data_IF_859145086854
#
_entry.id   IF_859145086854
#
_cell.length_a   1.000
_cell.length_b   1.000
_cell.length_c   1.000
_cell.angle_alpha   90.00
_cell.angle_beta   90.00
_cell.angle_gamma   90.00
#
_symmetry.space_group_name_H-M   'P 1'
#
loop_
_entity.id
_entity.type
_entity.pdbx_description
1 polymer ?
#
# COMPACT_ATOMS: atom_id res chain seq x y z
N UNK A 1 10.91 -20.51 -18.62
CA UNK A 1 11.42 -19.26 -18.93
C UNK A 1 10.64 -18.66 -19.50
N UNK A 2 9.41 -18.12 -18.60
CA UNK A 2 8.08 -17.21 -18.77
C UNK A 2 8.32 -16.16 -17.34
N UNK A 3 8.78 -16.55 -16.27
CA UNK A 3 8.87 -16.18 -15.19
C UNK A 3 9.43 -14.44 -15.07
N UNK A 4 10.14 -14.62 -16.01
CA UNK A 4 11.22 -12.90 -15.63
C UNK A 4 10.93 -12.35 -16.54
N UNK A 5 9.84 -12.06 -18.25
CA UNK A 5 9.55 -11.27 -18.98
C UNK A 5 8.32 -10.27 -18.06
N UNK A 6 7.71 -11.03 -17.41
CA UNK A 6 6.06 -10.88 -16.76
C UNK A 6 6.89 -9.74 -15.34
N UNK A 7 7.53 -10.15 -14.28
CA UNK A 7 8.14 -8.77 -13.95
C UNK A 7 8.42 -7.49 -14.53
N UNK A 8 9.32 -8.06 -15.83
CA UNK A 8 9.57 -6.47 -16.35
C UNK A 8 8.78 -5.66 -16.62
N UNK A 9 7.38 -6.05 -16.93
CA UNK A 9 6.31 -4.98 -17.02
C UNK A 9 5.91 -4.35 -16.15
N UNK A 10 5.11 -5.34 -15.07
CA UNK A 10 4.84 -4.54 -13.62
C UNK A 10 6.26 -3.13 -13.33
N UNK A 11 7.42 -3.94 -13.15
CA UNK A 11 8.61 -2.55 -12.82
C UNK A 11 8.29 -1.47 -13.93
N UNK A 12 8.12 -1.83 -15.07
CA UNK A 12 8.12 -0.73 -15.83
C UNK A 12 6.67 0.14 -16.13
N UNK A 13 5.55 -0.16 -15.26
CA UNK A 13 4.55 0.64 -14.70
C UNK A 13 4.81 1.27 -13.48
N UNK A 14 5.22 0.47 -12.55
CA UNK A 14 5.59 1.47 -11.69
C UNK A 14 6.68 2.62 -12.07
N UNK A 15 8.01 1.95 -12.75
CA UNK A 15 9.07 3.05 -13.07
C UNK A 15 8.28 4.19 -14.37
N UNK A 16 7.34 3.72 -15.09
CA UNK A 16 6.93 4.94 -16.11
C UNK A 16 5.60 5.54 -15.38
N UNK A 17 5.21 5.14 -13.81
CA UNK A 17 4.32 6.06 -12.80
C UNK A 17 5.41 7.12 -12.88
N UNK A 18 6.30 6.94 -12.00
CA UNK A 18 7.14 7.54 -11.56
C UNK A 18 8.40 8.51 -12.40
N UNK A 19 8.66 7.67 -13.22
CA UNK A 19 8.84 9.03 -15.09
C UNK A 19 8.13 9.52 -15.23
N UNK A 20 6.58 9.16 -15.49
CA UNK A 20 5.77 10.28 -15.73
C UNK A 20 5.88 11.14 -14.54
N UNK A 21 5.43 11.02 -13.23
CA UNK A 21 5.38 11.80 -12.31
C UNK A 21 6.35 12.74 -12.10
N UNK A 22 7.98 12.34 -12.30
CA UNK A 22 9.06 13.11 -12.75
C UNK A 22 8.68 14.07 -14.00
N UNK A 23 8.68 13.76 -15.44
CA UNK A 23 8.41 14.38 -16.53
C UNK A 23 7.46 15.54 -16.51
N UNK A 24 6.02 14.97 -15.33
CA UNK A 24 5.74 16.26 -15.06
C UNK A 24 5.78 17.78 -14.42
N UNK A 25 6.27 16.65 -13.28
CA UNK A 25 7.20 17.48 -12.05
C UNK A 25 8.36 18.51 -12.73
N UNK A 26 9.34 18.25 -13.85
CA UNK A 26 9.96 18.73 -14.56
C UNK A 26 9.44 19.86 -15.63
N UNK A 27 7.83 19.69 -15.81
CA UNK A 27 7.54 20.65 -16.53
C UNK A 27 6.64 21.79 -16.34
N UNK A 28 6.37 21.28 -14.79
CA UNK A 28 5.41 22.17 -14.03
C UNK A 28 6.06 22.99 -13.01
N UNK A 29 5.32 24.68 -13.37
CA UNK A 29 6.48 25.88 -13.00
C UNK A 29 6.50 25.75 -11.17
N UNK A 30 4.87 25.44 -11.08
CA UNK A 30 4.19 25.32 -9.86
C UNK A 30 5.30 24.15 -8.65
N UNK A 31 6.18 23.40 -9.50
CA UNK A 31 6.91 21.90 -8.74
C UNK A 31 8.35 23.24 -8.17
N UNK A 32 8.37 22.86 -7.00
CA UNK A 32 9.64 22.88 -6.50
C UNK A 32 11.04 22.20 -6.69
N UNK A 33 11.73 22.37 -6.73
CA UNK A 33 12.99 22.11 -7.27
C UNK A 33 14.55 22.16 -6.56
N UNK A 34 14.56 22.84 -5.75
CA UNK A 34 15.74 22.53 -4.86
C UNK A 34 15.23 23.14 -3.22
N UNK A 35 16.27 23.22 -2.09
CA UNK A 35 16.20 23.61 -0.87
C UNK A 35 15.56 24.86 -0.81
N UNK A 36 16.58 25.84 -1.86
CA UNK A 36 16.27 27.52 -1.63
C UNK A 36 14.75 27.81 -1.89
N UNK A 37 14.31 27.15 -2.99
CA UNK A 37 12.78 27.58 -3.47
C UNK A 37 11.65 26.97 -2.31
N UNK A 38 12.16 25.79 -2.30
CA UNK A 38 11.25 25.27 -0.86
C UNK A 38 10.95 26.09 -0.12
N UNK A 39 12.28 26.81 0.81
CA UNK A 39 11.99 27.81 2.36
C UNK A 39 11.36 29.06 1.70
N UNK A 40 11.83 29.45 0.38
CA UNK A 40 11.27 31.31 -0.06
C UNK A 40 9.81 30.86 -0.38
N UNK A 41 8.90 29.93 -0.98
CA UNK A 41 7.92 29.57 -0.82
C UNK A 41 6.81 29.03 0.74
N UNK A 42 7.79 28.66 1.37
CA UNK A 42 6.76 28.42 2.85
C UNK A 42 6.84 29.40 3.34
N UNK A 43 8.12 30.43 3.33
CA UNK A 43 8.14 31.66 4.04
C UNK A 43 7.14 32.72 3.52
N UNK A 44 6.37 32.76 2.33
CA UNK A 44 5.27 32.87 2.06
C UNK A 44 4.06 32.74 2.13
N UNK A 45 4.37 31.51 2.79
CA UNK A 45 2.35 31.12 2.89
C UNK A 45 2.33 29.67 2.34
N UNK A 46 3.19 29.17 1.66
CA UNK A 46 2.46 28.07 0.45
C UNK A 46 3.02 26.97 2.12
N UNK A 47 2.20 25.99 1.80
CA UNK A 47 2.17 24.87 2.48
C UNK A 47 1.95 23.60 1.73
N UNK A 48 1.68 23.48 0.32
CA UNK A 48 1.57 22.37 -0.07
C UNK A 48 2.42 22.27 -1.50
N UNK A 49 3.08 21.19 -1.54
CA UNK A 49 4.37 21.08 -1.99
C UNK A 49 4.18 19.54 -2.45
N UNK A 50 3.43 19.90 -4.03
CA UNK A 50 2.92 18.48 -4.62
C UNK A 50 4.38 18.59 -5.79
N UNK A 51 4.60 17.27 -5.97
CA UNK A 51 5.64 16.68 -6.69
C UNK A 51 6.85 16.96 -6.58
N UNK A 52 7.37 18.07 -5.24
CA UNK A 52 8.40 18.44 -4.97
C UNK A 52 9.58 17.63 -5.07
N UNK A 53 10.42 18.29 -5.96
CA UNK A 53 11.79 17.38 -6.47
C UNK A 53 13.03 17.77 -5.24
N UNK A 54 13.09 16.77 -4.67
CA UNK A 54 13.85 17.87 -3.47
C UNK A 54 14.81 16.30 -3.07
N UNK A 55 15.46 15.78 -4.01
CA UNK A 55 16.71 14.39 -3.71
C UNK A 55 17.82 15.05 -3.75
N UNK A 56 18.28 14.52 -2.42
CA UNK A 56 19.87 14.95 -2.06
C UNK A 56 19.95 16.32 -1.63
N UNK A 57 18.81 17.26 -1.52
CA UNK A 57 18.97 18.53 -0.92
C UNK A 57 19.51 18.58 0.75
N UNK A 58 20.18 19.66 1.06
CA UNK A 58 20.57 19.86 2.29
C UNK A 58 19.20 21.03 3.56
N UNK A 59 18.83 19.97 4.02
CA UNK A 59 17.38 20.53 3.92
C UNK A 59 17.50 20.40 6.04
N UNK A 60 18.84 20.32 6.48
CA UNK A 60 18.84 19.79 7.82
C UNK A 60 18.33 21.45 8.74
N UNK A 61 18.23 20.87 10.10
CA UNK A 61 17.67 22.09 10.91
C UNK A 61 16.27 23.37 10.27
N UNK A 62 16.04 22.95 9.10
CA UNK A 62 14.81 23.66 8.36
C UNK A 62 13.69 23.61 9.21
N UNK A 63 12.79 24.58 9.38
CA UNK A 63 11.69 24.96 9.99
C UNK A 63 10.38 24.79 9.14
N UNK A 64 9.54 23.32 8.66
CA UNK A 64 8.92 23.41 8.10
C UNK A 64 7.67 23.24 8.82
N UNK A 65 6.98 23.54 10.17
CA UNK A 65 6.01 22.72 10.17
C UNK A 65 4.62 22.83 9.88
N UNK A 66 3.84 22.05 9.68
CA UNK A 66 2.50 22.08 8.83
C UNK A 66 2.51 21.71 7.39
N UNK A 67 4.02 21.32 6.69
CA UNK A 67 3.99 21.55 5.31
C UNK A 67 3.63 19.93 4.90
N UNK A 68 2.60 19.79 4.02
CA UNK A 68 2.24 18.82 3.01
C UNK A 68 3.16 18.43 1.83
N UNK A 69 3.91 17.63 2.12
CA UNK A 69 4.69 16.99 0.96
C UNK A 69 4.14 16.17 0.24
N UNK A 70 3.16 16.24 -1.07
CA UNK A 70 2.51 15.24 -1.55
C UNK A 70 3.23 14.60 -3.06
N UNK A 71 3.31 13.43 -2.81
CA UNK A 71 3.82 12.38 -3.83
C UNK A 71 5.42 13.18 -4.25
N UNK A 72 6.33 13.75 -3.10
CA UNK A 72 7.15 14.25 -3.52
C UNK A 72 8.04 13.34 -3.70
N UNK A 73 9.67 14.19 -4.34
CA UNK A 73 10.77 12.89 -4.22
C UNK A 73 11.69 13.71 -3.44
N UNK A 74 11.95 12.77 -2.32
CA UNK A 74 13.25 13.25 -0.96
C UNK A 74 14.27 12.01 -0.77
N UNK A 75 14.54 11.16 -1.50
CA UNK A 75 15.91 10.06 -1.56
C UNK A 75 16.59 10.87 -1.28
N UNK A 76 17.08 10.60 -0.34
CA UNK A 76 18.68 11.18 0.10
C UNK A 76 18.79 12.75 0.18
N UNK A 77 17.48 13.20 0.81
CA UNK A 77 17.22 14.87 1.07
C UNK A 77 17.72 14.57 2.75
N UNK A 78 18.51 15.70 3.26
CA UNK A 78 19.21 15.64 4.67
C UNK A 78 18.20 16.54 5.97
N UNK A 79 16.91 15.78 6.09
CA UNK A 79 16.32 16.84 7.13
C UNK A 79 16.97 16.25 8.44
N UNK A 80 17.71 15.94 9.25
CA UNK A 80 18.35 15.62 10.45
C UNK A 80 18.11 17.31 10.96
N UNK A 81 17.72 16.86 12.37
CA UNK A 81 17.53 18.28 12.89
C UNK A 81 16.14 19.00 12.81
N UNK A 82 15.52 19.20 11.39
CA UNK A 82 14.59 19.43 11.09
C UNK A 82 13.45 19.24 12.02
N UNK A 83 12.25 20.86 11.68
CA UNK A 83 11.21 20.73 12.51
C UNK A 83 10.10 20.32 11.44
N UNK A 84 9.09 19.26 11.81
CA UNK A 84 8.00 18.79 10.66
C UNK A 84 7.26 18.32 11.29
N UNK A 85 6.76 19.19 12.59
CA UNK A 85 6.11 19.11 13.26
C UNK A 85 4.32 19.19 12.49
N UNK A 86 3.81 18.29 12.31
CA UNK A 86 2.41 18.41 11.55
C UNK A 86 2.15 18.74 10.19
N UNK A 87 3.54 17.97 9.58
CA UNK A 87 4.10 17.83 8.66
C UNK A 87 3.26 16.42 7.67
N UNK A 88 2.81 16.45 6.27
CA UNK A 88 2.44 15.47 6.20
C UNK A 88 3.12 14.86 4.44
N UNK A 89 3.70 13.81 4.45
CA UNK A 89 4.08 12.84 3.55
C UNK A 89 3.09 11.86 2.73
N UNK A 90 1.57 12.52 2.19
CA UNK A 90 1.04 11.84 1.43
C UNK A 90 1.69 11.00 0.04
N UNK A 91 1.30 10.37 -0.17
CA UNK A 91 1.94 9.55 -1.29
C UNK A 91 3.29 9.87 -1.36
N UNK A 92 4.35 10.27 -0.67
CA UNK A 92 5.62 10.64 -1.00
C UNK A 92 6.28 9.28 0.40
N UNK A 93 7.16 8.60 -0.90
CA UNK A 93 8.36 7.71 -0.25
C UNK A 93 9.45 8.01 0.45
N UNK A 94 9.25 7.36 1.47
CA UNK A 94 10.14 8.59 2.90
C UNK A 94 11.23 7.29 2.64
N UNK A 95 11.85 6.61 1.78
CA UNK A 95 12.96 5.40 1.43
C UNK A 95 14.37 6.41 1.23
N UNK A 96 15.52 6.17 1.99
CA UNK A 96 16.67 7.11 1.71
C UNK A 96 16.64 8.45 2.37
N UNK A 97 15.20 8.65 2.63
CA UNK A 97 15.45 9.95 3.97
C UNK A 97 16.15 10.00 4.51
N UNK A 98 16.81 11.16 5.22
CA UNK A 98 18.12 10.99 5.91
C UNK A 98 17.13 12.01 7.21
N UNK A 99 16.84 11.14 8.05
CA UNK A 99 16.27 11.95 9.46
C UNK A 99 17.10 11.26 10.74
N UNK A 100 17.40 12.00 12.01
CA UNK A 100 17.78 11.49 13.20
C UNK A 100 16.83 11.54 14.46
N UNK A 101 17.36 11.48 15.58
CA UNK A 101 16.50 11.33 16.68
C UNK A 101 16.20 12.81 17.39
N UNK A 102 17.37 13.91 16.82
CA UNK A 102 16.64 15.25 16.54
C UNK A 102 15.94 16.09 15.89
N UNK A 103 15.53 14.75 15.01
CA UNK A 103 14.55 15.88 13.35
C UNK A 103 12.51 15.34 14.37
N UNK A 104 12.26 16.08 14.59
CA UNK A 104 10.50 16.47 15.27
C UNK A 104 10.04 15.65 13.73
N UNK A 105 9.13 14.45 14.14
CA UNK A 105 8.60 14.22 12.88
C UNK A 105 7.18 13.80 14.10
N UNK A 106 5.97 13.62 13.10
CA UNK A 106 4.59 12.69 13.97
C UNK A 106 4.90 11.64 13.74
N UNK A 107 4.39 11.15 15.23
CA UNK A 107 4.83 9.47 15.45
C UNK A 107 4.31 8.66 13.83
N UNK A 108 3.46 8.94 12.96
CA UNK A 108 2.80 8.47 11.93
C UNK A 108 4.00 7.99 11.11
N UNK A 109 4.40 9.27 10.26
CA UNK A 109 5.89 9.50 9.57
C UNK A 109 6.93 9.18 10.06
N UNK A 110 7.28 8.94 11.42
CA UNK A 110 8.13 8.11 11.87
C UNK A 110 8.35 6.91 12.36
N UNK A 111 7.40 6.32 12.11
CA UNK A 111 7.03 4.65 12.06
C UNK A 111 6.84 3.87 10.65
N UNK A 112 6.03 5.14 8.67
CA UNK A 112 6.24 4.73 7.90
C UNK A 112 8.07 4.89 7.33
N UNK A 113 8.37 6.19 8.14
CA UNK A 113 10.22 6.17 7.69
C UNK A 113 10.72 4.68 8.20
N UNK A 114 10.59 3.89 9.48
CA UNK A 114 10.90 3.33 9.99
C UNK A 114 11.04 1.58 9.41
N UNK A 115 9.63 1.44 9.07
CA UNK A 115 9.49 0.61 8.24
C UNK A 115 9.92 0.08 7.09
N UNK A 116 10.44 1.38 5.90
CA UNK A 116 11.17 1.61 4.41
C UNK A 116 12.46 1.81 4.67
N UNK A 117 13.51 2.16 5.87
CA UNK A 117 14.88 2.59 5.99
C UNK A 117 15.08 0.96 7.10
N UNK A 118 15.16 1.17 8.44
CA UNK A 118 15.54 0.13 9.03
C UNK A 118 15.61 -1.46 8.85
N UNK A 119 16.15 -2.16 9.13
CA UNK A 119 16.73 -3.70 8.97
C UNK A 119 15.07 -4.44 9.48
N UNK A 120 14.48 -5.27 8.43
CA UNK A 120 13.49 -5.80 8.89
C UNK A 120 13.19 -6.42 10.36
N UNK A 121 11.93 -6.41 11.30
CA UNK A 121 11.61 -6.95 11.81
C UNK A 121 10.60 -7.79 12.03
N UNK A 122 10.54 -8.88 12.21
CA UNK A 122 9.58 -9.86 12.31
C UNK A 122 8.45 -9.68 13.32
N UNK A 123 7.34 -9.75 13.18
CA UNK A 123 6.04 -9.78 14.32
C UNK A 123 6.03 -8.23 14.99
N UNK A 124 6.28 -7.53 14.16
CA UNK A 124 6.15 -5.82 14.37
C UNK A 124 4.74 -5.68 15.23
N UNK A 125 4.68 -4.70 16.61
CA UNK A 125 3.25 -4.53 16.71
C UNK A 125 2.63 -3.26 16.18
N UNK A 126 1.30 -2.89 15.25
CA UNK A 126 1.32 -1.71 14.34
C UNK A 126 -0.60 -1.80 14.98
N UNK A 127 -0.81 -2.32 16.04
CA UNK A 127 -2.16 -2.51 16.39
C UNK A 127 -2.99 -1.35 16.29
N UNK A 128 -3.73 -0.59 15.39
CA UNK A 128 -4.78 0.01 15.12
C UNK A 128 -3.86 1.93 14.77
N UNK A 129 -2.51 1.83 14.01
CA UNK A 129 -1.75 2.16 13.36
C UNK A 129 -2.10 3.00 12.37
N UNK A 130 -1.88 4.35 12.11
CA UNK A 130 -2.95 4.89 10.92
C UNK A 130 -1.53 4.89 10.09
N UNK A 131 -1.27 4.35 9.15
CA UNK A 131 -0.62 4.18 8.10
C UNK A 131 -1.50 4.83 6.42
N UNK A 132 -2.58 5.28 6.72
CA UNK A 132 -3.34 5.99 5.53
C UNK A 132 -2.70 6.63 4.21
N UNK A 133 -2.57 6.60 3.34
CA UNK A 133 -2.31 7.22 2.15
C UNK A 133 -0.57 7.46 2.11
N UNK A 134 0.18 6.31 2.42
CA UNK A 134 1.59 6.34 2.64
C UNK A 134 2.26 5.29 1.78
N UNK A 135 3.37 5.13 1.12
CA UNK A 135 4.16 4.40 0.37
C UNK A 135 4.91 3.80 1.19
N UNK A 136 4.49 2.26 1.29
CA UNK A 136 5.16 1.18 1.86
C UNK A 136 5.47 0.39 0.89
N UNK A 137 5.74 0.64 -0.60
CA UNK A 137 6.08 -0.61 -1.65
C UNK A 137 7.25 -1.34 -1.30
N UNK A 138 7.31 -3.13 -0.98
CA UNK A 138 8.71 -3.76 -0.61
C UNK A 138 8.63 -3.70 0.89
N UNK A 139 7.84 -3.27 1.44
CA UNK A 139 8.48 -3.64 3.42
C UNK A 139 7.75 -4.72 3.72
N UNK A 140 8.77 -5.09 4.68
CA UNK A 140 8.78 -6.18 5.57
C UNK A 140 7.82 -6.53 6.92
N UNK A 141 6.70 -7.15 6.57
CA UNK A 141 5.55 -6.73 7.94
C UNK A 141 4.99 -8.49 7.91
N UNK A 142 5.86 -9.78 7.78
CA UNK A 142 5.42 -10.66 8.49
C UNK A 142 5.14 -11.21 9.60
N UNK A 143 4.31 -11.86 9.78
CA UNK A 143 3.50 -11.87 11.24
C UNK A 143 3.57 -10.72 11.69
N UNK A 144 3.32 -9.60 11.03
CA UNK A 144 3.59 -8.22 12.10
C UNK A 144 1.61 -8.49 12.45
N UNK A 145 1.30 -7.15 13.65
CA UNK A 145 -0.26 -7.30 13.99
C UNK A 145 -0.28 -5.97 13.85
N UNK A 146 -1.04 -5.88 12.78
CA UNK A 146 -1.98 -4.78 12.31
C UNK A 146 -3.42 -4.62 12.37
N UNK A 147 -3.89 -5.48 13.29
CA UNK A 147 -5.47 -5.62 13.67
C UNK A 147 -5.81 -4.27 13.26
N UNK A 148 -6.94 -4.15 12.92
CA UNK A 148 -7.36 -2.61 12.87
C UNK A 148 -6.74 -1.20 12.57
N UNK A 149 -5.71 -1.63 12.21
CA UNK A 149 -4.42 -0.54 11.41
C UNK A 149 -5.70 0.27 10.05
N UNK A 150 -5.24 1.24 10.06
CA UNK A 150 -5.66 2.48 8.93
C UNK A 150 -4.65 2.46 7.94
N UNK A 151 -5.03 1.32 6.09
CA UNK A 151 -4.14 1.33 5.59
C UNK A 151 -4.98 1.83 4.29
N UNK A 152 -5.83 3.03 4.28
CA UNK A 152 -6.95 3.79 3.41
C UNK A 152 -5.48 3.96 2.58
N UNK A 153 -6.32 3.73 1.18
CA UNK A 153 -5.18 4.04 -0.46
C UNK A 153 -3.84 4.00 -0.14
N UNK A 154 -3.22 2.79 1.14
CA UNK A 154 -1.83 2.75 0.84
C UNK A 154 -1.38 1.60 -0.10
N UNK A 155 -0.37 2.11 -0.22
CA UNK A 155 0.46 1.35 -1.41
C UNK A 155 1.31 0.19 -0.81
N UNK A 156 0.78 -0.92 -0.65
CA UNK A 156 1.80 -1.95 -0.16
C UNK A 156 2.29 -2.79 -1.21
N UNK A 157 2.70 -2.47 -2.70
CA UNK A 157 2.60 -3.16 -3.95
C UNK A 157 4.44 -3.62 -3.28
N UNK A 158 4.02 -5.06 -4.04
CA UNK A 158 5.73 -5.85 -3.41
C UNK A 158 6.11 -6.32 -1.72
N UNK A 159 4.89 -5.62 -1.30
CA UNK A 159 5.53 -6.20 0.19
C UNK A 159 5.30 -8.04 0.96
N UNK A 160 5.64 -7.60 1.92
CA UNK A 160 5.59 -9.12 2.86
C UNK A 160 4.83 -9.25 3.71
N UNK A 161 3.90 -9.43 3.54
CA UNK A 161 2.82 -9.92 4.51
C UNK A 161 2.27 -10.73 5.21
N UNK A 162 3.66 -12.01 5.05
CA UNK A 162 3.11 -13.68 5.19
C UNK A 162 2.59 -13.55 6.50
N UNK A 163 1.69 -14.39 6.71
CA UNK A 163 0.96 -14.71 8.60
C UNK A 163 1.01 -13.34 9.35
N UNK A 164 0.72 -12.18 8.46
CA UNK A 164 -0.02 -10.67 9.41
C UNK A 164 -1.11 -10.94 9.87
N UNK A 165 -1.62 -10.44 10.95
CA UNK A 165 -2.60 -10.05 11.63
C UNK A 165 -3.22 -8.69 10.93
N UNK A 166 -4.34 -9.11 10.17
CA UNK A 166 -4.97 -7.29 9.60
C UNK A 166 -6.59 -7.44 9.85
N UNK A 167 -6.69 -8.16 10.95
CA UNK A 167 -8.08 -8.72 11.16
C UNK A 167 -8.60 -7.08 11.55
N UNK A 168 -10.23 -6.54 10.81
CA UNK A 168 -10.83 -5.47 10.95
C UNK A 168 -9.60 -4.11 10.89
N UNK A 169 -8.50 -4.19 9.47
CA UNK A 169 -8.55 -3.40 9.30
C UNK A 169 -8.83 -2.42 8.31
N UNK A 170 -8.48 -1.13 8.25
CA UNK A 170 -9.52 -0.38 7.03
C UNK A 170 -8.42 -0.24 5.66
N UNK A 171 -8.65 -1.21 4.65
CA UNK A 171 -7.60 -1.44 3.29
C UNK A 171 -8.39 -0.86 2.07
N UNK A 172 -9.48 -0.05 2.45
CA UNK A 172 -10.22 0.58 1.12
C UNK A 172 -9.17 1.67 0.49
N UNK A 173 -9.60 1.10 -1.28
CA UNK A 173 -8.59 1.54 -2.19
C UNK A 173 -6.98 1.55 -1.81
N UNK A 174 -6.62 0.61 -0.86
CA UNK A 174 -5.56 -0.13 -0.84
C UNK A 174 -4.46 -0.65 -1.96
N UNK A 175 -3.08 -0.81 -2.61
CA UNK A 175 -2.64 -1.28 -3.57
C UNK A 175 -1.59 -2.93 -3.13
N UNK A 176 -2.36 -3.62 -3.35
CA UNK A 176 -1.28 -4.95 -2.95
C UNK A 176 -0.71 -5.73 -4.28
N UNK A 177 -0.07 -4.65 -5.31
CA UNK A 177 -0.28 -5.49 -6.58
C UNK A 177 1.14 -6.57 -6.14
N UNK A 178 1.22 -7.79 -6.90
CA UNK A 178 1.69 -8.87 -6.84
C UNK A 178 2.29 -8.84 -5.47
N UNK A 179 1.60 -9.08 -4.73
CA UNK A 179 1.52 -8.88 -2.89
C UNK A 179 1.58 -10.31 -2.73
N UNK A 180 2.59 -10.75 -1.35
CA UNK A 180 2.62 -11.75 -1.60
C UNK A 180 1.82 -12.00 0.28
N UNK A 181 0.48 -12.37 0.46
CA UNK A 181 -0.57 -12.14 1.54
C UNK A 181 -0.91 -13.67 1.97
N UNK A 182 0.08 -14.91 1.48
CA UNK A 182 -0.40 -16.01 2.11
C UNK A 182 -0.73 -16.41 3.63
N UNK A 183 -1.59 -16.62 3.85
CA UNK A 183 -2.07 -17.15 5.57
C UNK A 183 -1.92 -15.81 6.10
N UNK A 184 -2.33 -14.63 5.43
CA UNK A 184 -2.90 -13.10 6.26
C UNK A 184 -4.45 -13.43 6.96
N UNK A 185 -4.74 -13.54 8.50
CA UNK A 185 -5.72 -12.71 8.80
C UNK A 185 -6.25 -11.31 7.87
N UNK A 186 -7.62 -11.44 7.42
CA UNK A 186 -8.11 -10.12 7.05
C UNK A 186 -9.64 -10.37 7.46
N UNK A 187 -10.20 -10.89 8.63
CA UNK A 187 -11.55 -11.26 8.72
C UNK A 187 -11.74 -9.97 8.95
N UNK A 188 -13.06 -9.85 9.00
CA UNK A 188 -13.63 -8.12 8.82
C UNK A 188 -13.13 -7.49 8.09
N UNK A 189 -12.06 -7.32 7.51
CA UNK A 189 -11.19 -6.00 7.03
C UNK A 189 -11.92 -5.47 5.93
N UNK A 190 -11.93 -4.41 5.73
CA UNK A 190 -12.64 -3.45 5.06
C UNK A 190 -11.42 -3.00 3.58
N UNK A 191 -11.88 -4.17 2.75
CA UNK A 191 -10.87 -3.93 1.38
C UNK A 191 -11.71 -3.51 0.42
N UNK A 192 -12.69 -2.68 0.90
CA UNK A 192 -13.49 -1.87 -0.50
C UNK A 192 -12.79 -1.28 -1.95
N UNK A 193 -12.79 -1.73 -3.33
CA UNK A 193 -11.71 -1.19 -3.85
C UNK A 193 -10.59 -1.14 -3.72
N UNK A 194 -9.92 -2.09 -3.29
CA UNK A 194 -8.66 -1.88 -3.01
C UNK A 194 -8.24 -2.88 -4.22
N UNK A 195 -6.63 -2.67 -4.77
CA UNK A 195 -6.21 -3.68 -5.70
C UNK A 195 -5.39 -4.93 -5.26
N UNK A 196 -5.64 -5.94 -5.47
CA UNK A 196 -5.36 -7.44 -5.66
C UNK A 196 -4.86 -7.72 -6.92
N UNK A 197 -4.72 -6.86 -7.72
CA UNK A 197 -4.08 -7.86 -9.14
C UNK A 197 -2.95 -8.42 -8.87
N UNK A 198 -3.20 -9.65 -9.38
CA UNK A 198 -1.65 -10.88 -9.29
C UNK A 198 -1.28 -10.99 -7.52
N UNK A 199 -2.30 -10.96 -6.85
CA UNK A 199 -1.84 -11.08 -5.18
C UNK A 199 -1.64 -12.40 -4.86
N UNK A 200 -0.74 -13.14 -4.13
CA UNK A 200 -1.14 -14.50 -3.49
C UNK A 200 -2.10 -14.61 -2.29
N UNK A 201 -3.14 -14.80 -2.37
CA UNK A 201 -3.79 -14.67 -1.16
C UNK A 201 -4.12 -16.31 -0.96
N UNK A 202 -3.48 -17.19 -0.97
CA UNK A 202 -3.14 -18.79 -0.83
C UNK A 202 -3.62 -18.48 0.66
N UNK A 203 -4.39 -19.53 1.45
CA UNK A 203 -4.92 -19.78 2.84
C UNK A 203 -4.98 -18.76 3.48
N UNK A 204 -5.71 -17.80 3.20
CA UNK A 204 -5.83 -16.13 4.10
C UNK A 204 -7.28 -16.77 4.51
N UNK A 205 -7.45 -15.89 5.48
CA UNK A 205 -8.75 -15.69 6.07
C UNK A 205 -9.43 -14.59 5.69
N UNK A 206 -9.97 -14.40 4.93
CA UNK A 206 -10.90 -13.48 4.03
C UNK A 206 -12.29 -13.49 4.77
N UNK A 207 -12.66 -14.38 5.85
CA UNK A 207 -14.37 -14.48 6.76
C UNK A 207 -14.65 -12.79 6.71
N UNK A 208 -15.97 -12.41 6.52
CA UNK A 208 -16.62 -11.52 6.08
C UNK A 208 -15.88 -10.18 5.95
N UNK A 209 -15.00 -10.28 5.23
CA UNK A 209 -14.11 -8.94 4.40
C UNK A 209 -15.18 -8.46 3.81
N UNK A 210 -15.03 -6.83 3.67
CA UNK A 210 -15.85 -6.47 2.45
C UNK A 210 -14.51 -6.29 1.43
N UNK A 211 -14.53 -6.87 0.27
CA UNK A 211 -14.27 -7.14 -1.14
C UNK A 211 -14.57 -6.33 -2.01
N UNK A 212 -16.25 -5.37 -1.62
CA UNK A 212 -16.62 -4.98 -2.58
C UNK A 212 -15.79 -4.10 -3.86
N UNK A 213 -16.23 -4.26 -4.83
CA UNK A 213 -15.37 -3.24 -5.94
C UNK A 213 -14.28 -3.55 -6.29
N UNK A 214 -13.52 -4.53 -5.31
CA UNK A 214 -11.85 -5.14 -5.34
C UNK A 214 -11.25 -5.49 -6.84
N UNK A 215 -10.41 -5.29 -6.95
CA UNK A 215 -9.74 -5.37 -8.14
C UNK A 215 -9.06 -6.90 -7.91
N UNK A 216 -9.09 -8.16 -8.15
CA UNK A 216 -8.82 -9.68 -7.84
C UNK A 216 -8.09 -10.34 -8.81
N UNK A 217 -8.18 -9.63 -10.24
CA UNK A 217 -7.84 -10.12 -11.30
C UNK A 217 -6.20 -10.87 -11.55
N UNK A 218 -6.19 -11.80 -11.98
CA UNK A 218 -4.97 -13.14 -11.59
C UNK A 218 -4.88 -13.45 -10.62
N UNK A 219 -5.80 -12.85 -9.02
CA UNK A 219 -5.01 -13.23 -7.81
C UNK A 219 -5.07 -14.66 -7.36
N UNK A 220 -4.56 -15.07 -6.81
CA UNK A 220 -4.46 -16.71 -6.28
C UNK A 220 -4.62 -16.68 -4.66
N UNK A 221 -6.27 -17.46 -4.91
CA UNK A 221 -6.76 -17.49 -3.50
C UNK A 221 -7.53 -18.78 -3.03
N UNK A 222 -6.38 -19.72 -3.43
CA UNK A 222 -6.19 -20.99 -3.50
C UNK A 222 -6.28 -21.64 -2.20
N UNK A 223 -7.18 -22.49 -1.05
CA UNK A 223 -7.73 -22.96 -0.24
C UNK A 223 -8.11 -21.67 0.57
N UNK A 224 -7.68 -20.04 0.29
CA UNK A 224 -8.69 -19.03 1.06
C UNK A 224 -10.10 -19.26 1.79
N UNK A 225 -10.55 -19.13 2.97
CA UNK A 225 -11.50 -18.60 3.46
C UNK A 225 -12.35 -17.64 3.13
N UNK A 226 -13.49 -17.29 2.40
CA UNK A 226 -13.98 -16.31 2.09
C UNK A 226 -15.82 -16.37 2.34
N UNK A 227 -16.04 -16.71 3.70
CA UNK A 227 -17.00 -17.23 4.29
C UNK A 227 -17.66 -15.94 4.81
N UNK A 228 -18.89 -15.31 4.17
CA UNK A 228 -19.93 -14.06 4.37
C UNK A 228 -19.10 -13.36 3.56
N UNK A 229 -18.05 -13.24 3.22
CA UNK A 229 -17.16 -12.05 2.56
C UNK A 229 -18.05 -11.60 1.73
N UNK A 230 -18.15 -10.08 1.08
CA UNK A 230 -18.96 -9.28 -0.17
C UNK A 230 -18.17 -9.14 -1.01
N UNK A 231 -18.52 -9.65 -2.25
CA UNK A 231 -17.08 -9.95 -3.27
C UNK A 231 -18.40 -9.11 -4.92
N UNK A 232 -19.36 -7.98 -4.14
CA UNK A 232 -20.23 -7.53 -4.87
C UNK A 232 -19.49 -6.52 -5.90
N UNK A 233 -19.58 -6.93 -7.51
CA UNK A 233 -19.35 -5.88 -8.03
C UNK A 233 -17.00 -6.12 -8.22
N UNK A 234 -17.08 -6.97 -7.62
CA UNK A 234 -15.35 -7.46 -7.30
C UNK A 234 -14.80 -8.25 -9.03
N UNK A 235 -14.00 -7.65 -9.54
CA UNK A 235 -13.36 -7.97 -10.47
C UNK A 235 -11.93 -9.35 -10.33
N UNK A 236 -13.27 -10.40 -10.80
CA UNK A 236 -12.00 -11.88 -10.27
C UNK A 236 -11.25 -12.65 -11.78
N UNK A 237 -11.42 -11.32 -12.56
CA UNK A 237 -11.24 -12.10 -13.90
C UNK A 237 -9.31 -12.99 -13.71
N UNK A 238 -9.53 -14.30 -14.39
CA UNK A 238 -8.42 -15.35 -14.46
C UNK A 238 -7.67 -15.39 -13.09
N UNK A 239 -8.70 -15.64 -11.99
CA UNK A 239 -8.20 -15.35 -10.62
C UNK A 239 -8.50 -16.61 -10.09
N UNK A 240 -7.18 -17.36 -9.18
CA UNK A 240 -7.23 -19.31 -9.02
C UNK A 240 -8.12 -19.31 -7.75
N UNK A 241 -9.45 -19.53 -7.65
CA UNK A 241 -10.01 -20.29 -5.86
C UNK A 241 -10.02 -21.51 -6.06
N UNK A 242 -9.29 -22.84 -6.29
CA UNK A 242 -9.39 -23.50 -5.88
C UNK A 242 -9.39 -24.02 -4.65
N UNK A 243 -10.15 -24.96 -4.34
CA UNK A 243 -10.76 -25.21 -3.01
C UNK A 243 -11.11 -23.78 -2.08
N UNK A 244 -11.09 -22.87 -2.62
CA UNK A 244 -11.74 -21.64 -1.62
C UNK A 244 -12.60 -21.88 -0.95
N UNK A 245 -12.84 -21.50 -0.03
CA UNK A 245 -14.48 -21.21 0.65
C UNK A 245 -15.07 -20.31 0.78
N UNK A 246 -15.98 -20.25 -0.67
CA UNK A 246 -17.23 -19.12 -0.51
C UNK A 246 -18.49 -18.92 0.02
N UNK A 247 -18.95 -19.68 1.23
CA UNK A 247 -20.17 -20.14 1.79
C UNK A 247 -20.66 -18.77 2.38
N UNK A 248 -21.53 -18.33 1.72
CA UNK A 248 -22.31 -17.25 2.24
C UNK A 248 -22.02 -16.11 1.88
N UNK A 249 -20.97 -16.10 0.61
CA UNK A 249 -20.04 -14.76 -0.23
C UNK A 249 -20.89 -14.40 -0.87
N UNK A 250 -21.21 -12.96 -0.76
CA UNK A 250 -22.24 -12.15 -2.02
C UNK A 250 -21.47 -11.52 -2.99
N UNK A 251 -21.70 -12.25 -4.27
CA UNK A 251 -20.78 -12.03 -5.69
C UNK A 251 -21.51 -11.95 -6.57
N UNK A 252 -23.18 -10.68 -5.79
CA UNK A 252 -23.93 -10.03 -7.29
C UNK A 252 -22.86 -9.07 -7.95
N UNK A 253 -23.31 -9.06 -9.02
CA UNK A 253 -22.36 -8.44 -9.81
C UNK A 253 -20.49 -8.27 -10.36
N UNK A 254 -20.53 -9.65 -9.81
CA UNK A 254 -19.28 -10.00 -9.76
C UNK A 254 -18.56 -10.52 -10.98
N UNK A 255 -17.09 -10.22 -11.38
CA UNK A 255 -16.72 -10.59 -13.03
C UNK A 255 -16.06 -12.04 -12.24
N UNK A 256 -16.56 -12.85 -13.04
CA UNK A 256 -16.21 -14.26 -12.76
C UNK A 256 -15.83 -14.96 -13.83
N UNK A 257 -15.35 -14.06 -15.19
CA UNK A 257 -15.02 -14.83 -16.06
C UNK A 257 -13.44 -15.42 -16.00
N UNK A 258 -13.31 -16.54 -16.72
CA UNK A 258 -11.68 -17.65 -16.61
C UNK A 258 -11.49 -17.87 -14.85
N UNK A 259 -12.35 -17.49 -13.85
CA UNK A 259 -11.99 -17.87 -12.51
C UNK A 259 -11.90 -19.62 -12.18
N UNK A 260 -10.95 -20.03 -11.53
CA UNK A 260 -10.39 -21.84 -11.41
C UNK A 260 -11.35 -21.67 -10.26
N UNK A 261 -12.24 -22.20 -10.03
CA UNK A 261 -13.35 -23.06 -8.97
C UNK A 261 -13.11 -24.38 -8.38
N UNK A 262 -12.31 -24.98 -9.20
CA UNK A 262 -11.99 -26.99 -9.14
C UNK A 262 -12.11 -27.04 -7.39
N UNK A 263 -13.00 -27.86 -6.69
CA UNK A 263 -13.18 -27.75 -5.56
C UNK A 263 -13.59 -27.15 -4.59
N UNK A 264 -13.96 -25.53 -4.73
CA UNK A 264 -13.99 -24.43 -4.46
C UNK A 264 -15.31 -24.77 -3.63
N UNK A 265 -16.23 -24.37 -2.68
CA UNK A 265 -17.35 -24.44 -1.87
C UNK A 265 -18.14 -22.93 -2.16
N UNK A 266 -18.83 -23.04 -2.91
CA UNK A 266 -19.74 -22.05 -3.36
C UNK A 266 -20.88 -21.60 -2.31
N UNK A 267 -21.57 -20.16 -3.06
CA UNK A 267 -22.07 -19.28 -1.89
C UNK A 267 -23.39 -20.24 -1.46
N UNK A 268 -23.67 -21.22 -1.97
CA UNK A 268 -24.99 -21.83 -1.11
C UNK A 268 -24.27 -23.63 -0.65
N UNK A 269 -23.32 -23.59 -0.33
CA UNK A 269 -22.66 -24.52 0.42
C UNK A 269 -22.06 -25.53 -0.34
N UNK A 270 -22.62 -25.57 -1.95
CA UNK A 270 -21.99 -26.86 -2.59
C UNK A 270 -20.98 -26.62 -3.23
N UNK A 271 -20.34 -27.86 -3.33
CA UNK A 271 -18.57 -28.29 -3.92
C UNK A 271 -18.60 -28.10 -5.52
N UNK A 272 -18.11 -27.10 -6.24
CA UNK A 272 -17.91 -26.89 -7.58
C UNK A 272 -16.81 -28.11 -8.13
N UNK A 273 -17.35 -28.95 -9.16
CA UNK A 273 -16.57 -30.22 -9.61
C UNK A 273 -14.83 -29.45 -10.02
#
# INVERSE_FOLDING_TARGET
>A
MFIVDYFRDIFRDLYKAWQHDRDVAAQDKQTVHNAQELLERYARGERYFILADLEKEDLRNVELPGAHFIRAFLKGADLRGANLSGATFTFTSLRGLLIDDTTQVDIKWRTVWELVNLPPVTGRQLLGADLSWTRLTGVHLQRANLTGADLTETCLDEAELQEANLQGANLCEARFVSTNLRGVNLRGADCQEANLFDANLCDTDLREANLSKANLIEAVLVSADLRGADLRGANLDSANCQGANLEGANLEGANLEGVLLGRATMPDGSIHP
#
